data_IF_912459876566
#
_entry.id   IF_912459876566
#
_cell.length_a   1.000
_cell.length_b   1.000
_cell.length_c   1.000
_cell.angle_alpha   90.00
_cell.angle_beta   90.00
_cell.angle_gamma   90.00
#
_symmetry.space_group_name_H-M   'P 1'
#
loop_
_entity.id
_entity.type
_entity.pdbx_description
1 polymer ?
#
# COMPACT_ATOMS: atom_id res chain seq x y z
N UNK A 1 -7.00 -14.71 -10.50
CA UNK A 1 -6.81 -13.44 -9.84
C UNK A 1 -5.80 -12.86 -9.27
N UNK A 2 -5.21 -13.77 -8.29
CA UNK A 2 -3.76 -13.45 -7.50
C UNK A 2 -2.74 -13.61 -8.28
N UNK A 3 -2.71 -14.82 -9.50
CA UNK A 3 -1.41 -14.79 -10.59
C UNK A 3 -1.30 -13.86 -11.64
N UNK A 4 -2.37 -13.09 -12.17
CA UNK A 4 -3.01 -11.97 -12.65
C UNK A 4 -2.50 -10.72 -11.93
N UNK A 5 -2.42 -10.10 -10.53
CA UNK A 5 -1.81 -9.47 -9.73
C UNK A 5 -0.50 -9.46 -9.75
N UNK A 6 0.26 -10.57 -9.53
CA UNK A 6 2.14 -10.80 -9.13
C UNK A 6 2.33 -10.55 -10.71
N UNK A 7 1.53 -10.93 -11.76
CA UNK A 7 1.93 -10.52 -12.96
C UNK A 7 2.24 -9.25 -13.46
N UNK A 8 1.05 -8.34 -12.83
CA UNK A 8 0.54 -7.41 -13.23
C UNK A 8 2.04 -6.21 -12.71
N UNK A 9 1.62 -6.42 -11.11
CA UNK A 9 2.79 -5.67 -10.16
C UNK A 9 3.74 -5.80 -10.78
N UNK A 10 4.66 -7.38 -11.30
CA UNK A 10 6.31 -7.03 -11.51
C UNK A 10 6.14 -6.36 -12.70
N UNK A 11 4.96 -6.44 -13.77
CA UNK A 11 5.56 -5.61 -15.12
C UNK A 11 5.53 -4.26 -14.66
N UNK A 12 4.36 -3.53 -13.94
CA UNK A 12 4.28 -2.26 -13.86
C UNK A 12 5.19 -1.17 -12.75
N UNK A 13 6.25 -2.22 -11.75
CA UNK A 13 6.80 -2.29 -11.76
C UNK A 13 8.10 -2.19 -12.61
N UNK A 14 8.39 -2.61 -13.76
CA UNK A 14 9.68 -2.45 -14.49
C UNK A 14 9.34 -1.51 -15.53
N UNK A 15 8.11 -1.05 -16.27
CA UNK A 15 7.88 -0.42 -17.18
C UNK A 15 7.87 0.86 -16.74
N UNK A 16 7.67 1.04 -15.42
CA UNK A 16 7.39 2.28 -14.65
C UNK A 16 8.62 2.78 -14.27
N UNK A 17 9.93 2.09 -13.37
CA UNK A 17 10.81 2.23 -12.89
C UNK A 17 11.37 3.47 -12.96
N UNK A 18 11.73 4.64 -13.73
CA UNK A 18 12.02 6.02 -13.67
C UNK A 18 10.82 6.73 -12.74
N UNK A 19 9.60 6.55 -12.61
CA UNK A 19 8.61 7.14 -12.08
C UNK A 19 8.98 6.83 -10.28
N UNK A 20 9.10 5.44 -10.44
CA UNK A 20 9.08 4.94 -8.75
C UNK A 20 10.33 5.34 -8.04
N UNK A 21 11.26 5.34 -8.95
CA UNK A 21 12.98 6.19 -8.50
C UNK A 21 12.37 7.38 -7.89
N UNK A 22 11.57 8.34 -8.87
CA UNK A 22 11.29 9.36 -8.58
C UNK A 22 10.74 9.75 -7.26
N UNK A 23 9.92 9.15 -6.58
CA UNK A 23 9.29 8.85 -5.92
C UNK A 23 9.86 8.09 -4.50
N UNK A 24 10.72 7.23 -4.49
CA UNK A 24 11.74 6.78 -3.88
C UNK A 24 12.82 7.52 -3.37
N UNK A 25 13.09 8.47 -4.12
CA UNK A 25 14.32 9.43 -4.01
C UNK A 25 13.91 10.40 -3.15
N UNK A 26 11.98 10.77 -3.18
CA UNK A 26 11.65 11.79 -2.08
C UNK A 26 11.84 11.36 -0.74
N UNK A 27 11.20 10.15 -0.71
CA UNK A 27 11.21 9.37 0.55
C UNK A 27 12.33 9.04 1.15
N UNK A 28 13.58 8.99 0.38
CA UNK A 28 15.03 8.69 1.24
C UNK A 28 15.21 10.56 1.55
N UNK A 29 14.30 11.68 0.48
CA UNK A 29 14.67 13.05 0.92
C UNK A 29 14.44 12.97 2.50
N UNK A 30 12.71 12.23 2.58
CA UNK A 30 12.25 12.78 4.32
C UNK A 30 12.74 12.34 4.97
N UNK A 31 13.35 11.14 4.79
CA UNK A 31 14.13 10.02 5.89
C UNK A 31 15.51 11.11 6.22
N UNK A 32 15.88 11.47 5.41
CA UNK A 32 17.18 12.15 4.89
C UNK A 32 17.41 13.34 5.98
N UNK A 33 16.49 14.52 5.75
CA UNK A 33 16.41 15.50 6.17
C UNK A 33 15.45 15.31 7.46
N UNK A 34 14.08 14.12 7.76
CA UNK A 34 13.59 14.44 9.08
C UNK A 34 14.71 13.40 9.96
N UNK A 35 15.40 12.37 9.67
CA UNK A 35 16.05 11.42 10.84
C UNK A 35 17.33 11.89 11.20
N UNK A 36 17.92 11.89 9.82
CA UNK A 36 19.30 11.91 9.57
C UNK A 36 20.06 13.23 10.15
N UNK A 37 19.51 13.80 9.63
CA UNK A 37 20.41 15.92 9.62
C UNK A 37 19.97 16.11 11.19
N UNK A 38 18.79 15.48 12.26
CA UNK A 38 18.38 15.88 13.44
C UNK A 38 19.56 15.00 13.89
N UNK A 39 19.84 14.25 13.83
CA UNK A 39 20.77 12.75 14.48
C UNK A 39 22.23 13.43 14.61
N UNK A 40 22.50 14.42 13.76
CA UNK A 40 23.83 14.84 13.71
C UNK A 40 24.17 16.42 14.81
N UNK A 41 22.76 16.61 15.50
CA UNK A 41 22.58 17.63 16.68
C UNK A 41 23.12 16.88 18.21
N UNK A 42 22.63 16.00 18.32
CA UNK A 42 23.37 14.86 18.99
C UNK A 42 21.97 15.00 20.59
N UNK A 43 21.00 15.86 20.19
CA UNK A 43 19.59 16.37 21.40
C UNK A 43 18.47 15.37 20.90
N UNK A 44 18.06 14.43 21.84
CA UNK A 44 17.50 13.40 22.07
C UNK A 44 15.85 14.43 21.56
N UNK A 45 15.77 15.40 22.45
CA UNK A 45 14.80 16.11 21.81
C UNK A 45 14.68 16.56 20.09
N UNK A 46 15.58 16.89 19.19
CA UNK A 46 15.89 17.23 18.09
C UNK A 46 15.51 15.96 17.25
N UNK A 47 16.04 15.08 17.67
CA UNK A 47 15.75 13.68 17.22
C UNK A 47 14.31 13.05 16.78
N UNK A 48 13.48 13.22 18.34
CA UNK A 48 12.38 12.87 18.70
C UNK A 48 11.40 13.70 17.34
N UNK A 49 11.68 14.96 17.37
CA UNK A 49 10.67 16.08 16.84
C UNK A 49 11.10 15.67 15.18
N UNK A 50 12.37 15.53 14.66
CA UNK A 50 12.30 15.20 13.58
C UNK A 50 11.85 14.10 13.14
N UNK A 51 11.88 12.89 13.83
CA UNK A 51 11.19 11.43 13.65
C UNK A 51 9.63 12.17 13.73
N UNK A 52 8.96 12.88 14.23
CA UNK A 52 7.99 12.90 14.31
C UNK A 52 7.10 13.76 12.87
N UNK A 53 8.14 14.54 12.77
CA UNK A 53 7.86 15.15 11.30
C UNK A 53 8.37 14.60 10.00
N UNK A 54 9.27 13.58 9.95
CA UNK A 54 9.43 12.32 9.02
C UNK A 54 8.27 11.13 8.83
N UNK A 55 7.84 11.05 9.81
CA UNK A 55 6.84 10.28 10.31
C UNK A 55 5.41 10.84 9.22
N UNK A 56 5.15 11.87 9.77
CA UNK A 56 4.21 12.64 9.30
C UNK A 56 3.95 12.88 7.52
N UNK A 57 5.88 13.88 7.41
CA UNK A 57 5.90 13.87 6.01
C UNK A 57 5.79 13.03 4.99
N UNK A 58 6.63 11.38 6.03
CA UNK A 58 6.48 10.06 5.18
C UNK A 58 5.19 9.47 4.68
N UNK A 59 3.71 10.22 5.66
CA UNK A 59 2.61 9.43 5.52
C UNK A 59 1.83 10.23 4.54
N UNK A 60 2.23 11.65 4.37
CA UNK A 60 1.74 12.28 3.52
C UNK A 60 2.34 12.15 1.97
N UNK A 61 3.82 11.85 1.76
CA UNK A 61 4.01 11.41 0.23
C UNK A 61 3.90 10.08 0.16
N UNK A 62 3.45 8.86 0.82
CA UNK A 62 2.94 7.33 0.83
C UNK A 62 0.80 8.17 -0.09
N UNK A 63 0.33 8.77 0.91
CA UNK A 63 -0.31 9.15 -0.11
C UNK A 63 -0.67 10.04 -1.67
N UNK A 64 -0.21 10.73 -1.53
CA UNK A 64 0.66 11.31 -2.80
C UNK A 64 1.37 10.47 -3.53
N UNK A 65 2.08 9.61 -3.24
CA UNK A 65 2.41 8.59 -4.04
C UNK A 65 1.41 7.52 -4.65
N UNK A 66 0.29 6.99 -3.83
CA UNK A 66 -0.84 6.23 -3.99
C UNK A 66 -1.70 6.98 -5.22
N UNK A 67 -2.05 8.17 -5.19
CA UNK A 67 -2.80 9.46 -6.16
C UNK A 67 -1.97 9.49 -7.50
N UNK A 68 -0.78 9.39 -7.36
CA UNK A 68 -0.32 9.55 -8.22
C UNK A 68 -0.25 7.95 -9.78
N UNK A 69 0.69 7.11 -8.21
CA UNK A 69 0.31 5.88 -9.13
C UNK A 69 -0.83 5.14 -9.06
N UNK A 70 -2.09 5.30 -8.69
CA UNK A 70 -3.37 4.93 -9.15
C UNK A 70 -3.57 5.04 -10.91
N UNK A 71 -2.92 5.91 -11.26
CA UNK A 71 -2.56 6.15 -12.98
C UNK A 71 -2.19 4.92 -13.81
N UNK A 72 -1.02 4.65 -12.99
CA UNK A 72 -0.42 2.68 -12.97
C UNK A 72 -1.12 2.03 -13.14
N UNK A 73 -2.04 1.91 -12.04
CA UNK A 73 -3.01 0.46 -11.65
C UNK A 73 -4.20 0.45 -12.60
N UNK A 74 -4.32 2.01 -13.58
CA UNK A 74 -4.93 1.68 -14.44
C UNK A 74 -4.69 2.01 -15.64
N UNK A 75 -3.37 1.03 -16.10
CA UNK A 75 -2.82 1.09 -17.17
C UNK A 75 -2.16 2.52 -17.91
N UNK A 76 -2.20 3.75 -17.13
CA UNK A 76 -1.60 4.84 -17.44
C UNK A 76 -0.29 5.41 -17.46
N UNK A 77 0.38 6.16 -17.72
CA UNK A 77 1.64 7.03 -17.10
C UNK A 77 1.18 8.03 -16.43
N UNK A 78 2.20 8.17 -15.28
CA UNK A 78 2.79 9.13 -14.54
C UNK A 78 3.31 10.70 -15.29
N UNK A 79 2.94 11.50 -15.00
CA UNK A 79 3.57 12.87 -15.67
C UNK A 79 3.95 13.82 -14.22
N UNK A 80 4.84 14.56 -14.28
CA UNK A 80 4.74 15.86 -13.53
C UNK A 80 4.01 16.32 -12.95
N UNK A 81 2.82 16.92 -13.84
CA UNK A 81 1.39 17.57 -13.86
C UNK A 81 0.85 16.35 -12.40
N UNK A 82 1.03 15.69 -12.91
CA UNK A 82 0.17 14.14 -12.06
C UNK A 82 0.60 14.30 -10.67
N UNK A 83 1.90 14.66 -10.21
CA UNK A 83 2.11 14.72 -9.12
C UNK A 83 1.60 16.29 -8.24
N UNK A 84 1.42 17.16 -9.08
CA UNK A 84 1.44 18.30 -8.12
C UNK A 84 0.15 18.49 -8.02
N UNK A 85 -1.34 17.14 -9.22
CA UNK A 85 -2.26 17.38 -8.39
C UNK A 85 -2.61 16.09 -7.37
N UNK A 86 -1.65 15.16 -7.27
CA UNK A 86 -1.74 14.33 -6.53
C UNK A 86 -1.42 14.66 -5.01
N UNK A 87 -0.14 15.90 -4.94
CA UNK A 87 -0.22 16.79 -4.16
C UNK A 87 -1.25 16.97 -3.14
N UNK A 88 -1.76 17.84 -4.03
CA UNK A 88 -3.14 18.69 -3.74
C UNK A 88 -4.51 17.83 -2.75
N UNK A 89 -4.65 16.65 -3.45
CA UNK A 89 -5.42 15.47 -2.82
C UNK A 89 -5.15 14.63 -1.83
N UNK A 90 -3.71 14.48 -2.32
CA UNK A 90 -3.08 13.39 -1.13
C UNK A 90 -2.69 13.64 0.22
N UNK A 91 -2.22 15.38 0.69
CA UNK A 91 -1.86 15.57 2.03
C UNK A 91 -2.60 15.50 2.70
N UNK A 92 -3.88 15.81 2.63
CA UNK A 92 -4.95 15.28 4.12
C UNK A 92 -5.36 13.97 3.89
N UNK A 93 -5.84 13.07 3.07
CA UNK A 93 -5.66 11.56 3.43
C UNK A 93 -4.48 11.24 3.69
N UNK A 94 -3.25 11.38 4.01
CA UNK A 94 -1.53 11.20 4.32
C UNK A 94 -1.88 11.56 5.63
N UNK A 95 -2.26 12.72 5.85
CA UNK A 95 -1.96 12.81 7.58
C UNK A 95 -3.24 12.34 8.59
N UNK A 96 -4.07 11.85 7.82
CA UNK A 96 -4.79 10.77 8.58
C UNK A 96 -4.70 9.55 8.30
N UNK A 97 -4.26 8.82 7.43
CA UNK A 97 -3.63 7.49 7.89
C UNK A 97 -2.68 7.76 8.71
N UNK A 98 -1.68 8.84 8.67
CA UNK A 98 -0.52 8.85 9.59
C UNK A 98 -1.04 8.57 10.85
N UNK A 99 -1.87 9.67 11.33
CA UNK A 99 -2.75 9.34 12.74
C UNK A 99 -3.22 8.23 12.94
N UNK A 100 -3.85 7.49 12.02
CA UNK A 100 -4.35 6.29 12.08
C UNK A 100 -3.07 5.30 12.99
N UNK A 101 -2.18 5.27 12.19
CA UNK A 101 -0.88 4.54 12.27
C UNK A 101 -0.38 4.82 13.48
N UNK A 102 0.16 6.03 13.44
CA UNK A 102 0.54 6.33 14.71
C UNK A 102 -0.34 5.63 16.28
N UNK A 103 -1.57 5.95 15.96
CA UNK A 103 -2.38 5.78 17.15
C UNK A 103 -2.13 3.79 17.55
N UNK A 104 -1.96 3.51 16.20
CA UNK A 104 -2.06 1.89 16.25
C UNK A 104 -0.67 1.36 16.75
N UNK A 105 0.68 2.21 16.36
CA UNK A 105 1.76 1.95 16.70
C UNK A 105 1.84 1.99 18.33
N UNK A 106 1.29 3.35 18.84
CA UNK A 106 1.09 3.56 20.47
C UNK A 106 0.31 2.64 21.34
N UNK A 107 -0.75 2.03 20.38
CA UNK A 107 -1.58 0.70 20.90
C UNK A 107 -0.89 0.06 20.94
N UNK A 108 -0.40 -0.32 19.90
CA UNK A 108 0.35 -1.67 20.45
C UNK A 108 1.93 -1.71 21.47
N UNK A 109 2.24 -0.46 21.32
CA UNK A 109 3.78 0.05 22.03
C UNK A 109 2.96 -0.49 23.77
N UNK A 110 1.79 -0.06 24.33
CA UNK A 110 0.60 -0.08 25.31
C UNK A 110 0.29 -1.77 26.05
N UNK A 111 -0.06 -2.55 24.57
CA UNK A 111 -0.47 -3.31 25.02
C UNK A 111 0.15 -4.58 24.51
N UNK A 112 1.15 -4.64 23.65
CA UNK A 112 2.18 -6.27 23.69
C UNK A 112 2.80 -5.87 25.17
N UNK A 113 3.62 -5.25 25.64
CA UNK A 113 3.94 -5.06 26.93
C UNK A 113 3.32 -5.28 28.67
N UNK A 114 1.93 -5.03 28.30
CA UNK A 114 0.31 -5.11 29.28
C UNK A 114 0.38 -6.87 29.34
N UNK A 115 -0.05 -7.44 28.25
CA UNK A 115 -0.35 -8.80 27.87
C UNK A 115 0.72 -9.72 28.31
N UNK A 116 1.75 -9.31 27.99
CA UNK A 116 3.17 -10.28 27.93
C UNK A 116 3.64 -10.03 29.75
N UNK A 117 3.23 -8.86 30.33
CA UNK A 117 3.71 -8.62 31.94
C UNK A 117 2.43 -9.91 33.00
N UNK A 118 1.58 -10.32 32.19
CA UNK A 118 0.50 -10.91 32.90
C UNK A 118 1.13 -12.91 33.13
N UNK A 119 1.82 -13.17 32.61
CA UNK A 119 2.89 -13.93 31.82
C UNK A 119 2.01 -15.10 31.95
N UNK A 120 2.64 -16.64 31.87
CA UNK A 120 1.95 -17.61 32.16
C UNK A 120 0.97 -17.61 30.20
N UNK A 121 0.05 -19.09 30.33
CA UNK A 121 -0.75 -18.89 29.15
C UNK A 121 -1.52 -17.93 28.36
N UNK A 122 -2.32 -17.38 30.10
CA UNK A 122 -3.20 -16.29 29.62
C UNK A 122 -2.93 -14.66 29.11
N UNK A 123 -1.61 -14.31 29.58
CA UNK A 123 -0.66 -13.55 28.84
C UNK A 123 -0.45 -13.97 27.27
N UNK A 124 0.08 -15.11 27.17
CA UNK A 124 0.27 -15.61 25.71
C UNK A 124 -1.00 -15.82 24.58
N UNK A 125 -1.93 -16.07 25.26
CA UNK A 125 -3.24 -16.32 24.46
C UNK A 125 -3.21 -14.79 24.21
N UNK A 126 -3.71 -13.90 25.56
CA UNK A 126 -3.70 -12.22 25.03
C UNK A 126 -3.09 -11.74 24.01
N UNK A 127 -1.54 -11.74 24.45
CA UNK A 127 -0.77 -11.05 23.68
C UNK A 127 -0.95 -11.63 21.90
N UNK A 128 -1.49 -12.97 22.12
CA UNK A 128 -1.29 -13.36 20.52
C UNK A 128 -3.01 -13.02 19.67
N UNK A 129 -3.90 -13.16 20.78
CA UNK A 129 -4.81 -12.27 20.40
C UNK A 129 -5.11 -10.73 19.52
N UNK A 130 -4.25 -9.92 20.71
CA UNK A 130 -4.05 -8.25 20.58
C UNK A 130 -2.63 -8.25 18.88
N UNK A 131 -1.81 -9.26 18.39
CA UNK A 131 -1.19 -9.86 17.54
C UNK A 131 -2.38 -9.51 16.34
N UNK A 132 -3.14 -10.94 16.41
CA UNK A 132 -3.59 -10.97 15.13
C UNK A 132 -4.40 -9.83 15.23
N UNK A 133 -5.15 -9.05 16.11
CA UNK A 133 -5.60 -7.72 15.44
C UNK A 133 -5.54 -6.69 14.98
N UNK A 134 -3.49 -6.47 15.30
CA UNK A 134 -2.78 -5.55 14.76
C UNK A 134 -2.74 -5.94 13.27
N UNK A 135 -2.29 -6.93 13.57
CA UNK A 135 -2.72 -7.66 11.76
C UNK A 135 -3.80 -7.13 10.80
N UNK A 136 -4.74 -7.60 11.17
CA UNK A 136 -6.02 -7.06 10.90
C UNK A 136 -6.25 -5.33 10.46
N UNK A 137 -5.59 -4.75 11.28
CA UNK A 137 -5.71 -3.50 11.39
C UNK A 137 -4.80 -2.99 9.83
N UNK A 138 -3.53 -3.56 10.37
CA UNK A 138 -2.81 -2.99 8.79
C UNK A 138 -2.75 -3.83 7.72
N UNK A 139 -3.32 -4.66 7.36
CA UNK A 139 -3.96 -6.06 6.11
C UNK A 139 -5.36 -4.83 5.35
N UNK A 140 -6.05 -4.19 6.75
CA UNK A 140 -6.73 -3.53 5.89
C UNK A 140 -6.35 -1.93 6.07
N UNK A 141 -5.93 -1.39 6.82
CA UNK A 141 -5.22 0.47 6.00
C UNK A 141 -4.30 0.14 4.92
N UNK A 142 -3.49 -0.69 4.20
CA UNK A 142 -3.58 -0.98 2.55
C UNK A 142 -4.09 -0.58 1.58
N UNK A 143 -5.29 -1.02 1.48
CA UNK A 143 -6.26 -0.24 0.90
C UNK A 143 -6.98 1.13 1.05
N UNK A 144 -6.31 2.14 2.06
CA UNK A 144 -6.86 3.12 2.50
C UNK A 144 -6.43 4.51 1.64
N UNK A 145 -5.33 4.55 1.60
CA UNK A 145 -4.83 5.43 0.26
C UNK A 145 -5.28 5.27 -1.10
N UNK A 146 -5.53 3.83 -1.62
CA UNK A 146 -5.60 3.50 -2.75
C UNK A 146 -7.16 4.04 -3.13
N UNK A 147 -7.87 3.53 -2.12
CA UNK A 147 -9.58 3.37 -2.26
C UNK A 147 -9.78 5.42 -2.29
N UNK A 148 -9.10 6.28 -1.32
CA UNK A 148 -8.62 7.65 -1.87
C UNK A 148 -8.66 8.07 -3.23
N UNK A 149 -7.19 7.87 -3.45
CA UNK A 149 -7.05 7.98 -4.83
C UNK A 149 -8.03 7.46 -5.82
N UNK A 150 -8.79 6.24 -5.78
CA UNK A 150 -9.59 5.83 -6.79
C UNK A 150 -11.23 6.77 -6.93
N UNK A 151 -11.45 7.06 -5.79
CA UNK A 151 -12.95 7.77 -5.81
C UNK A 151 -13.35 8.80 -4.51
N UNK A 152 -12.06 9.09 -4.19
CA UNK A 152 -12.35 10.37 -2.72
C UNK A 152 -12.91 9.85 -1.42
N UNK A 153 -13.91 10.73 -1.26
CA UNK A 153 -14.67 10.63 -0.67
C UNK A 153 -14.55 10.71 1.09
N UNK A 154 -15.25 10.76 1.86
CA UNK A 154 -15.37 10.73 3.49
C UNK A 154 -14.06 9.50 4.36
N UNK A 155 -13.65 10.06 5.52
CA UNK A 155 -12.78 9.38 6.22
C UNK A 155 -13.29 7.95 6.20
N UNK A 156 -14.44 8.36 7.22
CA UNK A 156 -15.11 7.12 7.54
C UNK A 156 -15.60 5.86 6.73
N UNK A 157 -16.19 6.23 5.74
CA UNK A 157 -16.38 5.76 4.31
C UNK A 157 -15.45 4.78 4.29
N UNK A 158 -14.31 5.62 3.57
CA UNK A 158 -13.09 4.76 3.15
C UNK A 158 -12.94 3.85 4.24
N UNK A 159 -12.95 4.17 5.24
CA UNK A 159 -11.86 2.94 6.28
C UNK A 159 -13.07 1.86 6.61
N UNK A 160 -14.11 2.16 6.36
CA UNK A 160 -14.95 1.13 6.18
C UNK A 160 -14.75 0.57 4.98
N UNK A 161 -15.04 0.84 3.65
CA UNK A 161 -14.69 0.05 2.46
C UNK A 161 -13.62 -0.72 2.55
N UNK A 162 -12.01 -0.20 3.36
CA UNK A 162 -11.29 -0.65 3.81
C UNK A 162 -11.19 -2.25 4.06
N UNK A 163 -11.94 -1.85 4.89
CA UNK A 163 -12.20 -3.03 6.08
C UNK A 163 -12.82 -4.43 5.74
N UNK A 164 -14.07 -3.89 4.20
CA UNK A 164 -15.16 -4.75 4.10
C UNK A 164 -14.10 -5.22 2.72
N UNK A 165 -13.05 -4.53 2.00
CA UNK A 165 -12.25 -5.24 0.94
C UNK A 165 -11.06 -6.40 1.90
N UNK A 166 -10.93 -6.12 2.56
CA UNK A 166 -10.17 -6.69 3.52
C UNK A 166 -10.73 -8.47 4.20
N UNK A 167 -11.85 -8.03 4.55
CA UNK A 167 -12.81 -9.11 5.22
C UNK A 167 -13.31 -10.28 3.65
N UNK A 168 -13.53 -9.53 2.74
CA UNK A 168 -14.08 -10.68 1.75
C UNK A 168 -13.09 -11.30 1.14
N UNK A 169 -11.50 -10.61 1.12
CA UNK A 169 -10.65 -11.45 0.78
C UNK A 169 -9.50 -11.61 1.93
N UNK A 170 -9.44 -12.45 2.73
CA UNK A 170 -7.69 -12.23 3.76
C UNK A 170 -6.59 -12.51 2.77
N UNK A 171 -7.06 -13.84 2.66
CA UNK A 171 -5.74 -14.11 1.75
C UNK A 171 -4.90 -13.80 0.86
N UNK A 172 -5.84 -13.05 0.09
CA UNK A 172 -5.56 -11.80 -1.25
C UNK A 172 -4.46 -10.60 -0.29
N UNK A 173 -5.55 -9.56 0.66
CA UNK A 173 -5.27 -8.87 1.52
C UNK A 173 -3.68 -8.82 2.39
N UNK A 174 -3.36 -10.33 2.48
CA UNK A 174 -2.17 -11.01 2.90
C UNK A 174 -1.10 -11.05 2.04
N UNK A 175 -1.54 -11.35 0.87
CA UNK A 175 -0.40 -11.88 -0.37
C UNK A 175 -0.27 -10.59 -1.10
N UNK A 176 -0.86 -9.45 -0.95
CA UNK A 176 -0.57 -8.22 -1.36
C UNK A 176 0.34 -7.15 -0.31
N UNK A 177 0.04 -7.47 1.25
CA UNK A 177 1.25 -6.98 1.99
C UNK A 177 2.50 -7.73 2.08
N UNK A 178 2.54 -8.80 1.63
CA UNK A 178 3.63 -9.55 1.42
C UNK A 178 4.19 -9.19 0.24
N UNK A 179 3.97 -8.82 -0.90
CA UNK A 179 4.42 -8.30 -1.91
C UNK A 179 4.69 -7.06 -1.66
N UNK A 180 4.20 -6.35 -0.99
CA UNK A 180 4.70 -4.63 -1.00
C UNK A 180 5.50 -5.06 0.40
N UNK A 181 5.37 -5.76 1.29
CA UNK A 181 6.74 -6.07 2.05
C UNK A 181 8.26 -6.33 1.58
N UNK A 182 8.50 -7.24 0.50
CA UNK A 182 9.14 -7.63 -0.31
C UNK A 182 9.95 -6.48 -1.16
N UNK A 183 8.78 -5.47 -1.43
CA UNK A 183 9.10 -4.38 -2.10
C UNK A 183 10.07 -3.30 -1.65
N UNK A 184 9.62 -3.43 -0.04
CA UNK A 184 10.23 -2.55 0.47
C UNK A 184 11.61 -3.53 1.20
N UNK A 185 11.72 -4.49 1.27
CA UNK A 185 12.56 -5.24 2.44
C UNK A 185 13.40 -5.56 0.82
N UNK A 186 13.70 -6.05 -0.28
CA UNK A 186 14.25 -5.38 -1.12
C UNK A 186 15.64 -4.20 -1.53
N UNK A 187 14.67 -3.29 -1.37
CA UNK A 187 15.04 -1.81 -1.52
C UNK A 187 16.04 -1.46 -1.18
N UNK A 188 16.89 -1.92 -0.08
CA UNK A 188 18.09 -1.71 0.21
C UNK A 188 19.24 -2.44 -0.38
N UNK A 189 18.91 -3.75 -1.06
CA UNK A 189 20.34 -4.45 -2.04
C UNK A 189 20.71 -3.41 -2.93
N UNK A 190 19.54 -2.40 -3.21
CA UNK A 190 19.68 -1.85 -4.72
C UNK A 190 19.35 -0.52 -4.07
N UNK A 191 19.94 0.16 -3.38
CA UNK A 191 20.24 1.97 -3.15
C UNK A 191 18.73 1.72 -3.00
N UNK A 192 17.77 1.45 -2.32
CA UNK A 192 16.06 1.97 -2.36
C UNK A 192 15.70 2.84 -3.57
N UNK A 193 16.56 2.24 -4.77
CA UNK A 193 16.17 3.05 -6.05
C UNK A 193 14.73 1.69 -6.50
N UNK A 194 15.25 0.98 -6.56
CA UNK A 194 14.15 -0.08 -7.50
C UNK A 194 14.25 -1.92 -7.09
N UNK A 195 13.06 -2.52 -6.61
CA UNK A 195 12.12 -2.11 -5.91
C UNK A 195 12.36 -0.82 -4.82
N UNK A 196 11.09 -0.43 -4.16
CA UNK A 196 11.52 0.52 -2.65
C UNK A 196 9.41 1.08 -2.23
N UNK A 197 9.65 1.68 -1.71
CA UNK A 197 8.09 1.60 -0.77
C UNK A 197 7.56 2.27 -1.38
N UNK A 198 8.02 3.28 -3.02
CA UNK A 198 6.71 3.48 -3.97
C UNK A 198 6.40 2.35 -4.49
N UNK A 199 7.09 0.65 -4.79
CA UNK A 199 6.51 -0.12 -5.46
C UNK A 199 5.79 -0.44 -4.69
N UNK A 200 5.69 -0.60 -3.55
CA UNK A 200 5.14 -1.34 -2.56
C UNK A 200 3.38 -0.35 -2.08
N UNK A 201 3.55 0.74 -2.56
CA UNK A 201 2.42 1.80 -3.08
C UNK A 201 1.90 1.38 -4.66
N UNK A 202 2.48 1.10 -5.32
CA UNK A 202 2.40 0.68 -6.36
C UNK A 202 1.36 -0.33 -6.58
N UNK A 203 1.66 -1.48 -5.75
CA UNK A 203 0.98 -2.73 -5.52
C UNK A 203 -0.25 -2.53 -4.29
N UNK A 204 -0.25 -1.62 -3.54
CA UNK A 204 -1.72 -1.74 -3.05
C UNK A 204 -2.25 -0.89 -4.11
N UNK A 205 -2.43 -0.06 -5.05
CA UNK A 205 -3.12 0.66 -5.75
C UNK A 205 -3.51 -0.60 -6.80
N UNK A 206 -2.93 -1.25 -6.86
CA UNK A 206 -3.29 -2.76 -8.20
C UNK A 206 -4.49 -3.30 -7.46
N UNK A 207 -3.82 -3.90 -6.03
CA UNK A 207 -4.38 -4.93 -5.11
C UNK A 207 -5.68 -4.26 -4.94
N UNK A 208 -6.18 -2.82 -4.80
CA UNK A 208 -6.92 -2.20 -4.57
C UNK A 208 -7.92 -2.28 -5.75
N UNK A 209 -7.63 -1.82 -6.99
CA UNK A 209 -8.05 -1.83 -8.14
C UNK A 209 -9.25 -3.36 -8.24
N UNK A 210 -8.05 -4.13 -8.44
CA UNK A 210 -8.95 -5.68 -8.56
C UNK A 210 -9.88 -6.24 -7.93
N UNK A 211 -9.82 -5.56 -6.44
CA UNK A 211 -10.92 -5.91 -5.27
C UNK A 211 -12.37 -4.82 -5.55
N UNK A 212 -11.61 -3.78 -5.99
CA UNK A 212 -13.08 -2.74 -7.05
C UNK A 212 -13.60 -3.65 -8.14
N UNK A 213 -13.18 -3.86 -9.01
CA UNK A 213 -13.85 -4.65 -9.79
C UNK A 213 -14.78 -5.79 -9.62
N UNK A 214 -14.24 -6.11 -8.47
CA UNK A 214 -15.50 -7.31 -7.95
C UNK A 214 -16.64 -6.79 -7.39
N UNK A 215 -16.24 -5.55 -6.60
CA UNK A 215 -17.06 -4.88 -5.28
C UNK A 215 -18.12 -4.21 -6.20
N UNK A 216 -18.01 -3.66 -7.74
CA UNK A 216 -18.82 -3.21 -8.63
C UNK A 216 -19.71 -4.27 -9.39
N UNK A 217 -19.20 -5.54 -9.67
CA UNK A 217 -19.55 -6.63 -10.23
C UNK A 217 -20.44 -6.79 -9.16
N UNK A 218 -20.34 -7.46 -7.94
CA UNK A 218 -21.52 -6.98 -6.59
C UNK A 218 -22.32 -6.09 -6.68
N UNK A 219 -22.47 -5.08 -6.63
CA UNK A 219 -23.39 -3.92 -6.51
C UNK A 219 -24.19 -3.72 -8.23
N UNK A 220 -23.41 -4.30 -8.94
CA UNK A 220 -24.66 -3.90 -10.14
C UNK A 220 -25.55 -5.66 -10.25
N UNK A 221 -25.36 -6.48 -9.45
CA UNK A 221 -26.17 -7.65 -8.98
C UNK A 221 -27.50 -7.22 -7.64
N UNK A 222 -27.56 -5.87 -7.18
CA UNK A 222 -28.23 -5.75 -5.69
C UNK A 222 -29.26 -6.18 -6.55
N UNK A 223 -29.96 -6.99 -5.92
CA UNK A 223 -31.59 -7.85 -5.91
C UNK A 223 -31.73 -8.93 -6.78
N UNK A 224 -30.68 -9.90 -6.84
CA UNK A 224 -30.33 -10.73 -7.67
C UNK A 224 -29.71 -11.88 -6.80
N UNK A 225 -30.27 -12.08 -5.71
CA UNK A 225 -30.02 -13.37 -4.74
C UNK A 225 -28.13 -13.19 -4.30
N UNK A 226 -28.16 -13.83 -3.89
CA UNK A 226 -26.31 -14.17 -3.18
C UNK A 226 -25.95 -13.75 -4.60
N UNK A 227 -24.69 -13.74 -4.75
CA UNK A 227 -23.66 -13.62 -6.05
C UNK A 227 -22.76 -14.75 -5.94
N UNK A 228 -23.01 -15.42 -6.85
CA UNK A 228 -22.00 -16.92 -7.35
C UNK A 228 -20.57 -16.10 -7.27
N UNK A 229 -19.87 -17.45 -7.78
CA UNK A 229 -18.01 -17.49 -8.20
C UNK A 229 -18.10 -16.15 -8.51
N UNK A 230 -16.87 -15.31 -8.58
CA UNK A 230 -16.64 -14.13 -9.38
C UNK A 230 -15.96 -14.90 -10.36
N UNK A 231 -16.68 -14.02 -11.67
CA UNK A 231 -15.93 -14.69 -12.66
C UNK A 231 -14.79 -13.94 -13.51
N UNK A 232 -13.60 -13.97 -12.80
CA UNK A 232 -12.13 -13.68 -12.60
C UNK A 232 -11.74 -13.23 -14.17
N UNK A 233 -12.04 -14.52 -15.06
CA UNK A 233 -11.65 -14.59 -16.62
C UNK A 233 -12.28 -13.31 -17.37
N UNK A 234 -13.83 -13.29 -17.39
CA UNK A 234 -14.62 -12.53 -17.32
C UNK A 234 -13.81 -10.90 -17.11
N UNK A 235 -13.79 -10.31 -16.05
CA UNK A 235 -13.75 -8.96 -14.75
C UNK A 235 -12.44 -8.81 -15.61
N UNK A 236 -11.22 -9.40 -16.43
CA UNK A 236 -10.22 -9.23 -16.23
C UNK A 236 -9.59 -9.26 -17.66
N UNK A 237 -10.51 -9.66 -18.64
CA UNK A 237 -10.68 -9.65 -20.23
C UNK A 237 -9.89 -8.46 -20.88
N UNK A 238 -10.28 -7.61 -20.63
CA UNK A 238 -9.97 -6.23 -21.05
C UNK A 238 -8.48 -5.66 -20.00
N UNK A 239 -8.45 -6.44 -18.98
CA UNK A 239 -6.91 -6.40 -18.64
C UNK A 239 -5.69 -6.85 -19.31
N UNK A 240 -6.04 -8.43 -19.42
CA UNK A 240 -5.41 -9.25 -19.74
C UNK A 240 -5.06 -8.92 -21.31
N UNK A 241 -5.57 -8.13 -22.41
CA UNK A 241 -4.96 -7.86 -23.14
C UNK A 241 -4.31 -6.30 -23.49
N UNK A 242 -4.49 -5.42 -22.68
CA UNK A 242 -3.96 -4.54 -22.32
C UNK A 242 -2.73 -4.51 -22.03
N UNK A 243 -2.51 -5.99 -20.66
CA UNK A 243 -1.20 -6.66 -20.60
C UNK A 243 -0.51 -7.29 -21.75
N UNK A 244 -0.90 -8.05 -22.74
CA UNK A 244 -0.66 -8.76 -23.20
C UNK A 244 -0.22 -10.18 -22.78
N UNK A 245 0.15 -10.87 -23.24
CA UNK A 245 0.94 -12.45 -23.39
C UNK A 245 2.10 -12.28 -22.59
N UNK A 246 3.03 -11.19 -22.43
CA UNK A 246 4.46 -11.24 -21.98
C UNK A 246 4.81 -12.53 -20.94
N UNK A 247 5.75 -12.91 -21.22
CA UNK A 247 6.40 -13.89 -20.54
C UNK A 247 7.50 -13.19 -19.29
N UNK A 248 8.32 -13.56 -18.79
CA UNK A 248 9.33 -13.56 -17.87
C UNK A 248 10.80 -13.74 -18.70
N UNK A 249 10.50 -14.51 -19.70
CA UNK A 249 11.54 -14.72 -21.20
C UNK A 249 11.66 -13.30 -21.68
N UNK A 250 10.50 -12.55 -22.18
CA UNK A 250 10.76 -11.90 -23.58
C UNK A 250 11.67 -10.52 -22.12
N UNK A 251 11.30 -10.32 -21.13
CA UNK A 251 11.80 -9.07 -20.34
C UNK A 251 13.22 -9.87 -20.65
N UNK A 252 14.26 -10.69 -20.18
CA UNK A 252 15.35 -11.33 -20.25
C UNK A 252 16.01 -11.16 -21.41
N UNK A 253 15.34 -11.55 -22.82
CA UNK A 253 15.50 -11.84 -24.12
C UNK A 253 14.54 -11.06 -25.05
N UNK A 254 14.78 -9.63 -25.23
CA UNK A 254 13.68 -8.97 -25.64
C UNK A 254 14.10 -9.05 -27.49
N UNK A 255 15.18 -9.84 -27.75
CA UNK A 255 15.47 -9.95 -28.92
C UNK A 255 15.17 -11.60 -29.70
N UNK A 256 14.44 -12.62 -28.64
CA UNK A 256 14.07 -13.45 -29.62
C UNK A 256 12.84 -13.44 -29.67
N UNK A 257 12.09 -12.47 -30.39
CA UNK A 257 10.89 -12.14 -31.17
C UNK A 257 10.62 -11.96 -32.77
#
# INVERSE_FOLDING_TARGET
MLKFFLKKSFYDGWDNMLALAGFNGAFLAIVGVGVWLPSLSGSPALAVAGLAIAAAAGSVWWSVAAHALWRVAEFKTVRLDDVKAAFAAGWAPGLQLGAVVAATVLLASVAFPFYASIGGFLGLFASSLAFWLFVGIWLTLQYFLPLKAARGGDFSDTLKTSFLLFMDAPFFALASAIDGALCVALSPIVAFLLPGPSAAVLVSCEATRLRLHRMRWVAGRTGEGKPGRTPWPELLADDREALGERGLGDLLFPWKR
#
